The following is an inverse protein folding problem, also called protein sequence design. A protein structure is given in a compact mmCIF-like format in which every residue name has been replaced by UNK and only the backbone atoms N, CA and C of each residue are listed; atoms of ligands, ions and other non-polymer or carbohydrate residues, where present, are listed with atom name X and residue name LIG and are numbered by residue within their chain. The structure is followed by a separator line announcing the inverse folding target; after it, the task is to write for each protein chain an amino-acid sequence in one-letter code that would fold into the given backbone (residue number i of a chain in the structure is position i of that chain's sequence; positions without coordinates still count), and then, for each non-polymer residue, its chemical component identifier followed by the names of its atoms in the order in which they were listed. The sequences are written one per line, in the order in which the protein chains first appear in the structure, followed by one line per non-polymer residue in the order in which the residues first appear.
data_IF_870706935818
#
_entry.id   IF_870706935818
#
_cell.length_a   1.000
_cell.length_b   1.000
_cell.length_c   1.000
_cell.angle_alpha   90.00
_cell.angle_beta   90.00
_cell.angle_gamma   90.00
#
_symmetry.space_group_name_H-M   'P 1'
#
loop_
_entity.id
_entity.type
_entity.pdbx_description
1 polymer ?
#
# COMPACT_ATOMS: atom_id res chain seq x y z
N UNK A 1 -39.04 -3.03 44.61
CA UNK A 1 -38.98 -1.83 45.61
C UNK A 1 -39.86 -0.86 43.81
N UNK A 2 -40.75 -0.27 44.78
CA UNK A 2 -41.68 0.41 43.49
C UNK A 2 -40.82 1.36 43.44
N UNK A 3 -41.42 1.91 41.56
CA UNK A 3 -41.82 3.28 40.58
C UNK A 3 -41.84 4.10 41.24
N UNK A 4 -41.78 5.38 40.53
CA UNK A 4 -42.27 5.75 39.60
C UNK A 4 -41.37 6.46 38.61
N UNK A 5 -42.45 6.93 36.92
CA UNK A 5 -42.28 7.34 35.44
C UNK A 5 -42.39 9.26 36.53
N UNK A 6 -41.95 9.78 35.67
CA UNK A 6 -42.43 11.35 35.31
C UNK A 6 -42.64 11.62 33.78
N UNK A 7 -43.95 11.74 32.65
CA UNK A 7 -44.06 12.54 31.93
C UNK A 7 -44.82 13.67 32.62
N UNK A 8 -44.17 14.79 31.55
CA UNK A 8 -44.90 16.41 31.65
C UNK A 8 -44.93 16.49 30.41
N UNK A 9 -46.03 17.13 30.06
CA UNK A 9 -46.51 18.25 28.53
C UNK A 9 -46.68 18.99 28.88
N UNK A 10 -46.33 20.21 28.24
CA UNK A 10 -46.83 21.39 28.12
C UNK A 10 -46.28 22.27 26.94
N UNK A 11 -46.39 22.06 25.76
CA UNK A 11 -47.06 23.52 24.64
C UNK A 11 -46.80 24.77 25.45
N UNK A 12 -46.22 25.75 24.54
CA UNK A 12 -46.82 25.89 23.60
C UNK A 12 -45.79 27.39 22.30
N UNK A 13 -45.82 27.19 21.33
CA UNK A 13 -45.25 28.35 20.10
C UNK A 13 -45.65 29.79 20.64
N UNK A 14 -44.26 30.09 20.20
CA UNK A 14 -44.48 31.72 20.03
C UNK A 14 -43.54 32.28 19.28
N UNK A 15 -43.90 32.68 18.01
CA UNK A 15 -43.20 33.46 17.00
C UNK A 15 -42.57 34.82 16.97
N UNK A 16 -41.62 35.48 16.91
CA UNK A 16 -41.65 36.77 16.20
C UNK A 16 -40.35 37.16 16.19
N UNK A 17 -39.23 37.42 15.05
CA UNK A 17 -39.03 38.89 13.72
C UNK A 17 -37.74 39.30 14.46
N UNK A 18 -36.55 39.43 13.70
CA UNK A 18 -35.88 40.09 13.29
C UNK A 18 -34.69 41.17 13.95
N UNK A 19 -33.37 40.80 13.55
CA UNK A 19 -32.53 41.97 14.40
C UNK A 19 -31.37 41.51 13.44
N UNK A 20 -31.11 41.88 12.53
CA UNK A 20 -29.70 41.68 11.84
C UNK A 20 -28.32 42.25 12.45
N UNK A 21 -27.45 41.37 12.75
CA UNK A 21 -26.22 41.74 13.01
C UNK A 21 -24.89 40.60 12.35
N UNK A 22 -24.67 41.57 11.22
CA UNK A 22 -23.56 40.94 10.09
C UNK A 22 -22.12 41.00 11.37
N UNK A 23 -22.05 40.29 12.07
CA UNK A 23 -20.35 39.65 12.20
C UNK A 23 -19.93 39.04 11.44
N UNK A 24 -19.36 39.22 10.33
CA UNK A 24 -18.49 38.43 9.10
C UNK A 24 -17.17 38.33 9.67
N UNK A 25 -17.60 36.56 9.64
CA UNK A 25 -16.40 35.52 9.84
C UNK A 25 -16.41 34.66 8.91
N UNK A 26 -16.04 34.54 7.95
CA UNK A 26 -15.51 33.22 7.07
C UNK A 26 -14.30 34.08 6.39
N UNK A 27 -13.28 33.59 6.00
CA UNK A 27 -13.29 32.30 5.28
C UNK A 27 -12.70 31.03 6.18
N UNK A 28 -12.69 29.27 5.45
CA UNK A 28 -11.21 28.58 5.36
C UNK A 28 -11.51 27.89 6.65
N UNK A 29 -11.86 27.07 7.06
CA UNK A 29 -11.72 25.53 7.43
C UNK A 29 -11.66 24.71 5.99
N UNK A 30 -10.42 25.18 5.10
CA UNK A 30 -10.29 24.30 4.00
C UNK A 30 -10.45 22.77 4.58
N UNK A 31 -11.19 21.86 3.97
CA UNK A 31 -11.20 20.49 4.07
C UNK A 31 -9.94 20.21 3.88
N UNK A 32 -8.75 19.32 5.01
CA UNK A 32 -7.86 18.98 4.73
C UNK A 32 -8.48 17.28 4.43
N UNK A 33 -8.82 17.22 3.07
CA UNK A 33 -8.82 16.22 2.32
C UNK A 33 -7.80 14.96 2.84
N UNK A 34 -7.23 14.36 3.33
CA UNK A 34 -5.93 13.14 4.25
C UNK A 34 -5.59 12.60 2.77
N UNK A 35 -4.71 12.96 2.44
CA UNK A 35 -3.59 12.08 1.17
C UNK A 35 -3.03 11.27 1.98
N UNK A 36 -3.31 10.12 1.46
CA UNK A 36 -2.71 8.60 1.32
C UNK A 36 -2.58 7.28 1.56
N UNK A 37 -4.40 6.97 1.50
CA UNK A 37 -4.73 5.72 2.32
C UNK A 37 -6.26 5.52 1.26
N UNK A 38 -6.01 4.19 0.43
CA UNK A 38 -7.45 4.17 -0.58
C UNK A 38 -8.31 3.41 0.63
N UNK A 39 -10.09 3.73 -0.04
CA UNK A 39 -11.36 2.96 0.66
C UNK A 39 -10.81 1.29 1.45
N UNK A 40 -10.97 0.60 2.75
CA UNK A 40 -10.64 -0.41 2.77
C UNK A 40 -11.31 -1.20 2.36
N UNK A 41 -10.47 -2.79 2.07
CA UNK A 41 -11.19 -3.78 1.55
C UNK A 41 -12.70 -4.14 1.64
N UNK A 42 -12.38 -4.32 3.04
CA UNK A 42 -13.75 -4.72 3.56
C UNK A 42 -14.88 -4.01 3.11
N UNK A 43 -14.48 -2.21 2.90
CA UNK A 43 -15.96 -1.36 2.63
C UNK A 43 -15.56 -1.74 0.74
N UNK A 44 -15.09 -2.19 0.06
CA UNK A 44 -15.12 -2.39 -1.22
C UNK A 44 -16.34 -3.74 -1.92
N UNK A 45 -16.71 -4.27 -1.00
CA UNK A 45 -17.42 -5.79 -1.36
C UNK A 45 -18.59 -5.13 -1.80
N UNK A 46 -18.56 -5.95 -3.49
CA UNK A 46 -19.86 -5.89 -4.33
C UNK A 46 -21.11 -6.98 -3.80
N UNK A 47 -22.06 -6.74 -3.97
CA UNK A 47 -23.13 -7.82 -4.14
C UNK A 47 -23.64 -8.62 -5.16
N UNK A 48 -23.75 -9.32 -5.40
CA UNK A 48 -23.70 -10.50 -6.27
C UNK A 48 -25.20 -11.40 -6.07
N UNK A 49 -26.35 -10.79 -7.04
CA UNK A 49 -27.23 -12.37 -6.90
C UNK A 49 -27.43 -13.56 -7.68
N UNK A 50 -27.13 -14.60 -6.81
CA UNK A 50 -27.01 -15.54 -7.70
C UNK A 50 -28.48 -16.27 -8.97
N UNK A 51 -27.70 -16.66 -9.94
CA UNK A 51 -28.45 -16.50 -10.89
C UNK A 51 -28.70 -17.74 -11.06
N UNK A 52 -29.72 -18.39 -12.03
CA UNK A 52 -29.89 -19.83 -11.88
C UNK A 52 -29.01 -20.60 -13.11
N UNK A 53 -28.61 -21.47 -12.09
CA UNK A 53 -27.18 -22.29 -12.82
C UNK A 53 -25.87 -21.89 -12.77
N UNK A 54 -25.72 -20.72 -12.04
CA UNK A 54 -24.34 -20.24 -11.20
C UNK A 54 -24.26 -21.37 -10.15
N UNK A 55 -22.55 -21.37 -10.24
CA UNK A 55 -22.19 -22.32 -9.53
C UNK A 55 -21.11 -21.52 -8.52
N UNK A 56 -20.44 -21.43 -7.25
CA UNK A 56 -19.59 -21.15 -6.34
C UNK A 56 -18.21 -21.28 -7.50
N UNK A 57 -17.89 -22.17 -8.52
CA UNK A 57 -16.99 -21.91 -8.92
C UNK A 57 -16.72 -20.94 -10.24
N UNK A 58 -17.98 -21.10 -10.83
CA UNK A 58 -18.30 -20.09 -12.34
C UNK A 58 -18.31 -18.08 -11.33
N UNK A 59 -18.92 -18.34 -10.24
CA UNK A 59 -19.21 -16.78 -9.95
C UNK A 59 -17.72 -16.45 -9.18
N UNK A 60 -16.75 -17.26 -8.66
CA UNK A 60 -15.51 -17.09 -8.21
C UNK A 60 -14.67 -17.20 -9.45
N UNK A 61 -14.18 -17.79 -10.40
CA UNK A 61 -13.94 -17.75 -11.87
C UNK A 61 -14.20 -15.93 -12.14
N UNK A 62 -15.62 -16.22 -12.69
CA UNK A 62 -15.92 -14.62 -13.18
C UNK A 62 -15.62 -12.91 -11.83
N UNK A 63 -14.67 -13.84 -10.77
CA UNK A 63 -14.67 -12.38 -10.12
C UNK A 63 -13.16 -12.61 -10.33
N UNK A 64 -12.57 -13.58 -10.18
CA UNK A 64 -11.16 -13.29 -9.98
C UNK A 64 -10.45 -14.38 -8.93
N UNK A 65 -11.70 -14.53 -8.27
CA UNK A 65 -11.45 -15.11 -6.89
C UNK A 65 -11.44 -16.92 -6.73
N UNK A 66 -11.04 -17.27 -5.62
CA UNK A 66 -10.99 -18.38 -4.95
C UNK A 66 -12.39 -18.84 -4.79
N UNK A 67 -12.89 -19.70 -4.44
CA UNK A 67 -14.09 -20.46 -4.32
C UNK A 67 -14.38 -20.38 -2.48
N UNK A 68 -12.83 -20.72 -2.06
CA UNK A 68 -12.46 -20.46 -0.41
C UNK A 68 -12.78 -19.08 -0.07
N UNK A 69 -12.46 -18.07 -0.38
CA UNK A 69 -12.36 -17.02 -0.47
C UNK A 69 -13.80 -16.44 -0.46
N UNK A 70 -14.66 -16.61 -1.23
CA UNK A 70 -15.90 -16.77 -1.16
C UNK A 70 -16.76 -16.85 -0.20
N UNK A 71 -16.34 -18.61 0.21
CA UNK A 71 -17.19 -19.15 1.08
C UNK A 71 -16.77 -18.36 2.61
N UNK A 72 -15.55 -18.01 2.93
CA UNK A 72 -14.73 -17.19 3.57
C UNK A 72 -15.61 -15.69 4.11
N UNK A 73 -16.21 -15.35 2.87
CA UNK A 73 -16.10 -14.25 3.28
C UNK A 73 -18.00 -13.91 3.37
N UNK A 74 -18.98 -15.10 3.12
CA UNK A 74 -20.08 -15.65 3.26
C UNK A 74 -20.15 -16.71 4.06
N UNK A 75 -20.46 -16.59 5.66
CA UNK A 75 -20.82 -17.49 6.69
C UNK A 75 -22.20 -18.64 6.05
N UNK A 76 -23.19 -17.61 5.34
CA UNK A 76 -24.29 -18.21 5.37
C UNK A 76 -24.16 -19.51 3.94
N UNK A 77 -22.94 -19.83 2.96
CA UNK A 77 -22.20 -20.23 2.71
C UNK A 77 -21.36 -21.34 3.39
N UNK A 78 -21.31 -21.54 4.27
CA UNK A 78 -20.20 -22.64 4.94
C UNK A 78 -20.76 -24.05 4.77
N UNK A 79 -21.92 -24.36 4.42
CA UNK A 79 -22.24 -25.45 3.81
C UNK A 79 -22.65 -26.02 2.14
N UNK A 80 -21.83 -24.97 1.73
CA UNK A 80 -21.47 -25.09 0.35
C UNK A 80 -23.20 -24.57 -0.66
N UNK A 81 -24.10 -24.31 0.12
CA UNK A 81 -25.57 -24.47 -1.04
C UNK A 81 -25.95 -23.09 -0.83
N UNK A 82 -25.59 -23.06 -2.27
CA UNK A 82 -25.44 -21.58 -3.16
C UNK A 82 -27.03 -22.22 -3.53
N UNK A 83 -27.88 -20.88 -3.13
CA UNK A 83 -29.31 -20.96 -3.16
C UNK A 83 -29.53 -19.63 -4.63
N UNK A 84 -30.41 -20.05 -5.48
CA UNK A 84 -30.63 -18.63 -6.66
C UNK A 84 -31.57 -18.35 -6.22
N UNK A 85 -31.09 -16.41 -6.69
CA UNK A 85 -31.98 -15.28 -5.99
C UNK A 85 -31.10 -14.96 -4.78
N UNK A 86 -30.53 -15.56 -3.96
CA UNK A 86 -29.31 -15.21 -2.50
C UNK A 86 -28.31 -14.43 -3.08
N UNK A 87 -28.21 -13.05 -2.18
CA UNK A 87 -26.76 -12.04 -2.58
C UNK A 87 -26.06 -13.00 -1.85
N UNK A 88 -24.66 -12.63 -2.10
CA UNK A 88 -23.45 -12.86 -1.59
C UNK A 88 -22.20 -11.45 -1.74
N UNK A 89 -21.60 -11.67 -0.68
CA UNK A 89 -20.59 -10.64 -1.03
C UNK A 89 -19.62 -10.74 -1.82
N UNK A 90 -19.04 -10.26 -2.21
CA UNK A 90 -17.67 -10.33 -3.20
C UNK A 90 -16.06 -9.13 -2.81
N UNK A 91 -15.46 -9.99 -2.12
CA UNK A 91 -14.37 -8.92 -1.67
C UNK A 91 -13.81 -8.45 -3.33
N UNK A 92 -12.92 -7.84 -3.27
CA UNK A 92 -12.00 -7.31 -4.52
C UNK A 92 -10.56 -8.08 -4.54
N UNK A 93 -10.35 -9.07 -3.53
CA UNK A 93 -9.08 -9.82 -3.60
C UNK A 93 -9.31 -10.91 -3.09
N UNK A 94 -8.08 -11.82 -3.59
CA UNK A 94 -7.86 -13.21 -2.10
C UNK A 94 -7.66 -13.02 -1.25
N UNK A 95 -8.09 -13.71 -0.20
CA UNK A 95 -7.94 -13.52 1.50
C UNK A 95 -8.98 -14.43 2.48
N UNK A 96 -8.49 -13.74 3.10
CA UNK A 96 -9.60 -14.02 4.35
C UNK A 96 -10.17 -12.68 5.65
N UNK A 97 -11.08 -12.72 6.32
CA UNK A 97 -11.04 -11.71 7.04
C UNK A 97 -11.02 -12.25 8.77
N UNK A 98 -10.01 -11.38 9.57
CA UNK A 98 -9.53 -11.78 10.83
C UNK A 98 -10.47 -10.87 11.84
N UNK A 99 -10.32 -11.40 12.88
CA UNK A 99 -10.67 -10.48 14.29
C UNK A 99 -9.54 -10.01 14.56
N UNK A 100 -9.41 -8.70 14.98
CA UNK A 100 -8.60 -8.27 15.65
C UNK A 100 -8.40 -8.07 17.50
N UNK A 101 -7.37 -8.84 18.30
CA UNK A 101 -7.63 -9.02 19.35
C UNK A 101 -7.25 -7.55 19.73
N UNK A 102 -8.00 -7.27 21.20
CA UNK A 102 -7.64 -6.16 21.75
C UNK A 102 -6.04 -6.31 22.28
N UNK A 103 -5.36 -4.63 21.74
CA UNK A 103 -4.03 -4.42 21.96
C UNK A 103 -3.15 -5.27 20.82
N UNK A 104 -3.37 -5.58 19.90
CA UNK A 104 -2.73 -5.99 18.70
C UNK A 104 -2.38 -4.85 17.82
N UNK A 105 -1.35 -5.05 17.30
CA UNK A 105 -0.60 -4.31 16.20
C UNK A 105 -0.61 -5.14 14.71
N UNK A 106 -1.04 -4.25 13.91
CA UNK A 106 -0.61 -4.14 12.69
C UNK A 106 0.75 -5.22 12.51
N UNK A 107 1.65 -5.07 12.78
CA UNK A 107 3.06 -5.47 13.07
C UNK A 107 2.69 -7.01 13.35
N UNK A 108 2.07 -7.61 14.68
CA UNK A 108 1.67 -8.55 15.25
C UNK A 108 0.49 -9.66 13.92
N UNK A 109 -0.21 -8.94 13.72
CA UNK A 109 -1.45 -9.22 12.66
C UNK A 109 -0.54 -9.75 11.92
N UNK A 110 0.27 -9.06 11.00
CA UNK A 110 0.71 -9.34 9.72
C UNK A 110 2.24 -10.31 9.87
N UNK A 111 2.58 -10.51 10.86
CA UNK A 111 3.01 -12.02 11.14
C UNK A 111 2.78 -13.00 11.35
N UNK A 112 1.62 -12.69 12.16
CA UNK A 112 1.00 -13.78 12.38
C UNK A 112 0.16 -14.84 11.12
N UNK A 113 -0.02 -13.46 10.38
CA UNK A 113 -0.12 -13.77 8.73
C UNK A 113 0.22 -14.34 7.75
N UNK A 114 1.66 -14.16 7.96
CA UNK A 114 3.26 -13.80 7.40
C UNK A 114 3.25 -12.72 5.96
N UNK A 115 2.30 -11.94 6.46
CA UNK A 115 2.12 -10.72 5.11
C UNK A 115 3.50 -9.23 5.98
N UNK A 116 3.34 -8.90 4.82
CA UNK A 116 4.07 -7.39 5.06
C UNK A 116 3.42 -6.31 5.77
N UNK A 117 3.36 -5.71 6.98
CA UNK A 117 2.93 -5.08 7.99
C UNK A 117 1.98 -3.70 6.99
N UNK A 118 2.63 -3.36 6.23
CA UNK A 118 2.28 -2.18 5.17
C UNK A 118 1.40 -2.43 4.21
N UNK A 119 1.87 -3.63 3.49
CA UNK A 119 0.39 -4.32 2.62
C UNK A 119 -0.78 -4.20 3.47
N UNK A 120 -0.97 -5.14 4.57
CA UNK A 120 -1.69 -5.32 5.40
C UNK A 120 -2.63 -3.63 5.89
N UNK A 121 -1.80 -3.32 6.26
CA UNK A 121 -2.28 -1.62 6.77
C UNK A 121 -2.81 -0.85 5.40
N UNK A 122 -2.68 -0.74 4.72
CA UNK A 122 -2.94 0.17 3.25
C UNK A 122 -4.42 -0.26 2.35
N UNK A 123 -4.29 -2.19 2.42
CA UNK A 123 -5.31 -2.45 2.32
C UNK A 123 -6.43 -2.36 2.71
N UNK A 124 -6.74 -2.44 4.61
CA UNK A 124 -7.31 -1.99 5.13
C UNK A 124 -7.66 -0.49 5.44
N UNK A 125 -6.85 0.35 4.55
CA UNK A 125 -7.72 1.41 4.88
C UNK A 125 -6.88 2.55 5.65
N UNK A 126 -5.84 2.11 6.21
CA UNK A 126 -4.81 2.73 7.31
C UNK A 126 -5.47 2.99 8.53
N UNK A 127 -6.50 2.18 8.84
CA UNK A 127 -7.00 2.47 10.14
C UNK A 127 -6.38 2.33 11.15
N UNK A 128 -6.48 3.25 12.14
CA UNK A 128 -5.36 3.20 13.49
C UNK A 128 -5.99 1.83 14.03
N UNK A 129 -7.05 1.72 14.75
CA UNK A 129 -7.60 0.48 15.80
C UNK A 129 -8.58 -0.22 15.40
N UNK A 130 -8.26 -1.27 13.87
CA UNK A 130 -9.50 -1.69 13.12
C UNK A 130 -10.03 -3.21 14.72
N UNK A 131 -11.63 -3.18 14.42
CA UNK A 131 -11.29 -4.02 14.93
C UNK A 131 -11.69 -5.76 14.09
N UNK A 132 -11.28 -5.43 12.75
CA UNK A 132 -11.39 -6.47 11.67
C UNK A 132 -10.92 -6.16 10.56
N UNK A 133 -10.07 -7.16 10.13
CA UNK A 133 -8.72 -6.75 9.19
C UNK A 133 -9.16 -7.86 7.89
N UNK A 134 -9.04 -7.20 6.84
CA UNK A 134 -8.94 -8.52 5.79
C UNK A 134 -7.30 -8.53 5.69
N UNK A 135 -7.25 -10.02 5.51
CA UNK A 135 -5.53 -10.38 5.08
C UNK A 135 -5.59 -10.93 3.77
N UNK A 136 -5.10 -10.34 2.94
CA UNK A 136 -4.75 -10.97 1.25
C UNK A 136 -3.62 -12.18 1.61
N UNK A 137 -4.18 -13.39 1.04
CA UNK A 137 -3.19 -14.41 0.78
C UNK A 137 -2.30 -14.08 0.29
N UNK A 138 -1.11 -14.96 1.13
CA UNK A 138 0.47 -14.97 0.09
C UNK A 138 0.54 -15.94 -0.40
N UNK A 139 1.21 -15.59 -1.53
CA UNK A 139 2.53 -16.78 -1.80
C UNK A 139 3.98 -16.11 -1.86
N UNK A 140 4.57 -17.25 -0.56
CA UNK A 140 5.47 -17.27 0.36
C UNK A 140 6.92 -18.03 -0.28
N UNK A 141 8.43 -17.90 0.41
CA UNK A 141 8.68 -17.56 2.08
C UNK A 141 10.04 -16.12 1.61
N UNK A 142 10.36 -15.60 2.70
CA UNK A 142 11.55 -15.41 2.90
C UNK A 142 11.86 -13.93 3.39
N UNK A 143 11.72 -13.64 4.34
CA UNK A 143 12.37 -11.94 4.96
C UNK A 143 12.33 -11.91 6.53
N UNK A 144 13.77 -12.06 7.38
CA UNK A 144 13.80 -11.19 8.76
C UNK A 144 14.58 -10.02 8.35
N UNK A 145 13.98 -8.57 9.04
CA UNK A 145 14.70 -7.88 9.51
C UNK A 145 14.67 -7.00 10.92
N UNK A 146 15.53 -6.24 11.17
CA UNK A 146 15.74 -5.76 12.60
C UNK A 146 15.86 -4.61 12.31
N UNK A 147 15.41 -3.86 13.44
CA UNK A 147 14.84 -2.31 13.30
C UNK A 147 16.09 -1.53 13.41
N UNK A 148 16.16 -0.15 12.90
CA UNK A 148 17.29 0.93 13.65
C UNK A 148 16.61 2.64 13.17
N UNK A 149 17.03 3.70 13.70
CA UNK A 149 16.32 4.44 14.34
C UNK A 149 16.31 5.52 14.01
N UNK A 150 15.50 6.59 14.28
CA UNK A 150 15.49 8.24 14.40
C UNK A 150 16.28 9.08 13.43
N UNK A 151 16.13 9.84 12.60
CA UNK A 151 16.84 11.22 12.81
C UNK A 151 15.72 11.92 11.97
N UNK A 152 16.26 13.13 12.84
CA UNK A 152 15.89 14.69 12.40
C UNK A 152 16.52 15.30 12.01
N UNK A 153 16.17 15.69 10.53
CA UNK A 153 17.04 16.44 9.74
C UNK A 153 16.05 16.85 8.85
N UNK A 154 15.61 18.45 8.92
CA UNK A 154 15.38 19.51 8.02
C UNK A 154 15.17 18.60 6.90
N UNK A 155 13.82 18.88 6.35
CA UNK A 155 13.51 17.92 4.79
C UNK A 155 14.19 18.99 3.56
N UNK A 156 15.82 18.65 3.03
CA UNK A 156 16.06 18.76 2.14
C UNK A 156 14.95 17.68 1.01
N UNK A 157 14.74 18.92 0.29
CA UNK A 157 13.89 18.23 -1.05
C UNK A 157 14.48 17.08 -1.67
N UNK A 158 14.40 16.05 -1.64
CA UNK A 158 14.82 14.96 -2.00
C UNK A 158 14.42 14.72 -3.70
N UNK A 159 15.70 15.30 -4.55
CA UNK A 159 15.63 15.42 -5.89
C UNK A 159 17.13 15.17 -6.54
N UNK A 160 16.78 14.05 -7.43
CA UNK A 160 18.00 13.46 -8.10
C UNK A 160 17.62 12.90 -9.29
N UNK A 161 18.70 11.75 -10.03
CA UNK A 161 18.11 10.59 -11.39
C UNK A 161 19.12 9.58 -10.69
N UNK A 162 18.63 8.62 -10.58
CA UNK A 162 18.94 7.59 -10.41
C UNK A 162 20.54 7.17 -11.28
N UNK A 163 20.64 7.48 -12.44
CA UNK A 163 21.50 7.38 -14.09
C UNK A 163 21.78 8.40 -14.65
N UNK A 164 23.00 8.43 -14.92
CA UNK A 164 23.88 9.03 -15.34
C UNK A 164 22.87 10.08 -16.65
N UNK A 165 22.05 9.50 -17.18
CA UNK A 165 21.46 10.65 -17.97
C UNK A 165 19.85 9.71 -18.00
N UNK A 166 18.94 10.72 -18.59
CA UNK A 166 17.47 10.05 -19.03
C UNK A 166 17.24 8.97 -19.76
N UNK A 167 16.31 8.23 -18.78
CA UNK A 167 16.25 6.78 -19.65
C UNK A 167 14.80 6.70 -19.88
N UNK A 168 14.22 5.93 -20.55
CA UNK A 168 13.18 5.95 -21.07
C UNK A 168 12.07 4.80 -20.01
N UNK A 169 11.05 5.12 -19.82
CA UNK A 169 10.03 4.93 -18.37
C UNK A 169 9.64 3.39 -19.62
N UNK A 170 9.80 2.21 -18.87
CA UNK A 170 8.92 1.30 -19.17
C UNK A 170 8.10 0.34 -18.95
N UNK A 171 7.98 0.86 -17.41
CA UNK A 171 6.67 0.52 -16.52
C UNK A 171 6.86 1.84 -15.58
N UNK A 172 5.33 2.39 -15.44
CA UNK A 172 5.26 3.49 -14.33
C UNK A 172 4.93 2.77 -12.92
N UNK A 173 4.85 3.88 -11.75
CA UNK A 173 4.16 3.51 -10.55
C UNK A 173 2.53 3.45 -10.82
N UNK A 174 1.74 2.64 -10.25
CA UNK A 174 1.08 2.67 -9.55
C UNK A 174 0.18 0.82 -9.98
N UNK A 175 -1.08 1.13 -10.75
CA UNK A 175 -1.68 -0.14 -11.39
C UNK A 175 -1.20 -0.18 -12.97
N UNK A 176 -0.93 -1.62 -13.11
CA UNK A 176 -0.34 -1.75 -14.36
C UNK A 176 -1.04 -3.21 -14.95
N UNK A 177 -1.43 -3.14 -16.87
CA UNK A 177 -1.71 -4.47 -17.11
C UNK A 177 -0.74 -5.07 -18.19
N UNK A 178 0.32 -6.26 -17.66
CA UNK A 178 1.15 -6.92 -18.38
C UNK A 178 0.97 -6.76 -19.89
N UNK A 179 1.51 -6.52 -20.74
CA UNK A 179 1.08 -6.61 -22.13
C UNK A 179 1.07 -7.95 -22.44
N UNK A 180 2.19 -9.11 -21.63
CA UNK A 180 2.25 -10.57 -22.27
C UNK A 180 1.02 -11.31 -21.75
N UNK A 181 0.42 -11.24 -20.90
CA UNK A 181 -0.68 -12.42 -19.83
C UNK A 181 -1.55 -11.59 -19.65
N UNK A 182 -1.86 -10.25 -19.78
CA UNK A 182 -3.34 -9.23 -19.60
C UNK A 182 -3.18 -9.09 -18.00
N UNK A 183 -2.42 -9.80 -17.07
CA UNK A 183 -2.47 -9.62 -15.76
C UNK A 183 -2.56 -8.11 -15.32
N UNK A 184 -2.96 -7.69 -14.47
CA UNK A 184 -3.23 -6.62 -13.26
C UNK A 184 -2.00 -6.62 -12.18
N UNK A 185 -1.20 -5.53 -11.98
CA UNK A 185 -0.53 -5.76 -10.62
C UNK A 185 -0.06 -4.52 -10.20
N UNK A 186 0.77 -4.23 -9.04
CA UNK A 186 1.00 -2.86 -8.62
C UNK A 186 2.16 -2.66 -8.69
N UNK A 187 2.33 -1.66 -9.64
CA UNK A 187 4.31 -1.27 -9.43
C UNK A 187 4.25 -0.60 -8.76
N UNK A 188 5.45 -1.03 -7.39
CA UNK A 188 5.44 0.26 -6.87
C UNK A 188 6.91 1.28 -6.80
N UNK A 189 7.50 0.87 -8.10
CA UNK A 189 8.43 1.89 -8.19
C UNK A 189 8.15 2.71 -9.81
N UNK A 190 9.04 2.72 -10.36
CA UNK A 190 9.45 3.23 -11.97
C UNK A 190 10.43 1.75 -12.67
N UNK A 191 10.31 1.68 -13.59
CA UNK A 191 11.25 0.62 -14.39
C UNK A 191 12.10 1.64 -15.57
N UNK A 192 13.02 1.76 -15.51
CA UNK A 192 13.80 2.88 -16.15
C UNK A 192 14.81 2.35 -17.41
N UNK A 193 14.76 2.15 -18.71
CA UNK A 193 15.86 1.26 -19.48
C UNK A 193 17.22 1.88 -19.60
N UNK A 194 17.75 0.67 -19.33
CA UNK A 194 19.15 0.58 -19.34
C UNK A 194 19.69 -0.31 -19.26
N UNK A 195 21.22 -0.47 -20.29
CA UNK A 195 22.09 -1.91 -20.41
C UNK A 195 22.92 -1.67 -19.00
N UNK A 196 22.84 -3.42 -19.20
CA UNK A 196 23.32 -3.64 -18.06
C UNK A 196 24.84 -3.54 -17.70
N UNK A 197 25.29 -3.36 -16.61
CA UNK A 197 26.44 -2.59 -16.53
C UNK A 197 26.29 -1.03 -16.54
N UNK A 198 24.99 -0.20 -16.52
CA UNK A 198 25.11 1.02 -16.49
C UNK A 198 25.23 1.31 -15.12
N UNK A 199 26.25 2.50 -14.96
CA UNK A 199 26.47 2.92 -13.11
C UNK A 199 24.86 3.35 -12.83
N UNK A 200 24.47 3.70 -11.14
CA UNK A 200 23.19 3.12 -10.77
C UNK A 200 24.03 4.77 -9.91
N UNK A 201 23.45 5.84 -9.30
CA UNK A 201 23.49 6.80 -8.70
C UNK A 201 22.22 7.01 -7.42
N UNK A 202 23.12 7.38 -6.42
CA UNK A 202 22.29 7.66 -4.95
C UNK A 202 21.43 9.24 -5.53
N UNK A 203 20.28 9.03 -5.79
CA UNK A 203 19.30 10.43 -5.54
C UNK A 203 19.75 11.66 -4.92
N UNK A 204 20.03 11.26 -3.87
CA UNK A 204 20.54 11.90 -2.42
C UNK A 204 21.15 11.88 -1.44
N UNK A 205 21.70 12.65 -0.74
CA UNK A 205 22.82 12.68 0.68
C UNK A 205 21.52 11.54 1.53
N UNK A 206 22.45 10.50 2.00
CA UNK A 206 21.68 9.04 3.12
C UNK A 206 22.62 8.42 3.41
N UNK A 207 22.78 7.87 4.37
CA UNK A 207 23.00 5.74 4.53
C UNK A 207 22.80 5.05 3.84
N UNK A 208 23.36 4.04 3.47
CA UNK A 208 22.84 2.97 3.11
C UNK A 208 22.30 1.43 4.23
N UNK A 209 21.04 1.89 4.16
CA UNK A 209 20.33 0.91 4.80
C UNK A 209 20.49 -0.31 4.35
N UNK A 210 20.36 -0.86 3.30
CA UNK A 210 20.21 -2.44 3.10
C UNK A 210 21.28 -2.57 1.91
N UNK A 211 21.86 -3.50 1.65
CA UNK A 211 22.72 -3.64 0.00
C UNK A 211 23.21 -5.51 0.43
N UNK A 212 22.03 -6.29 -0.58
CA UNK A 212 22.60 -7.67 -0.72
C UNK A 212 21.05 -7.97 -1.54
N UNK A 213 21.58 -9.50 -2.15
CA UNK A 213 20.20 -9.73 -2.67
C UNK A 213 18.89 -9.94 -1.67
N UNK A 214 17.80 -9.99 -2.40
CA UNK A 214 16.64 -9.33 -1.79
C UNK A 214 15.67 -10.45 -2.63
N UNK A 215 15.07 -11.32 -3.14
CA UNK A 215 13.94 -12.21 -3.38
C UNK A 215 13.35 -11.69 -5.05
N UNK A 216 12.59 -11.41 -5.13
CA UNK A 216 12.15 -10.95 -6.42
C UNK A 216 12.59 -9.32 -6.94
N UNK A 217 13.49 -8.54 -6.07
CA UNK A 217 14.16 -7.46 -6.31
C UNK A 217 15.57 -8.01 -6.68
N UNK A 218 15.95 -9.24 -6.70
CA UNK A 218 17.50 -9.14 -6.59
C UNK A 218 18.82 -8.45 -5.78
N UNK A 219 19.37 -8.16 -6.31
CA UNK A 219 20.05 -7.40 -6.31
C UNK A 219 19.44 -5.89 -5.32
N UNK A 220 19.39 -5.46 -4.84
CA UNK A 220 19.13 -4.34 -4.06
C UNK A 220 20.24 -3.53 -3.23
N UNK A 221 19.88 -2.61 -2.97
CA UNK A 221 20.11 -1.17 -2.69
C UNK A 221 19.29 -0.13 -1.75
N UNK A 222 19.43 0.02 -0.90
CA UNK A 222 18.47 0.84 0.06
C UNK A 222 19.24 2.03 0.52
N UNK A 223 18.53 2.94 0.73
CA UNK A 223 19.29 4.14 1.28
C UNK A 223 18.07 5.43 1.49
N UNK A 224 18.41 5.22 2.95
CA UNK A 224 18.02 6.28 4.03
C UNK A 224 18.10 7.74 3.90
N UNK A 225 17.89 8.49 3.39
CA UNK A 225 17.08 9.79 3.38
C UNK A 225 16.89 10.22 4.64
N UNK A 226 17.32 12.02 4.58
CA UNK A 226 16.81 12.89 5.54
C UNK A 226 14.87 13.13 5.18
N UNK A 227 14.54 13.34 6.38
CA UNK A 227 12.79 13.70 6.39
C UNK A 227 11.93 12.85 6.43
N UNK A 228 12.26 11.23 6.67
CA UNK A 228 11.58 10.29 6.33
C UNK A 228 11.40 9.82 4.92
N UNK A 229 12.54 9.99 4.46
CA UNK A 229 12.71 9.47 3.04
C UNK A 229 13.56 7.98 2.90
N UNK A 230 13.53 7.35 1.59
CA UNK A 230 13.89 6.17 1.58
C UNK A 230 14.00 5.72 -0.30
N UNK A 231 15.15 5.75 -0.71
CA UNK A 231 15.48 5.43 -1.70
C UNK A 231 15.29 3.85 -2.20
N UNK A 232 15.17 2.88 -3.23
CA UNK A 232 15.50 1.73 -3.84
C UNK A 232 15.70 1.60 -4.97
N UNK A 233 16.76 0.70 -5.13
CA UNK A 233 17.56 0.23 -6.26
C UNK A 233 17.51 -1.36 -6.68
N UNK A 234 16.79 -1.67 -7.34
CA UNK A 234 17.21 -3.15 -7.44
C UNK A 234 17.51 -3.64 -8.88
N UNK A 235 17.16 -5.13 -9.61
CA UNK A 235 17.87 -5.87 -10.31
C UNK A 235 19.13 -5.70 -10.62
N UNK A 236 20.03 -5.14 -9.88
CA UNK A 236 21.17 -4.63 -9.73
C UNK A 236 21.91 -6.00 -10.34
N UNK A 237 23.29 -5.69 -11.08
CA UNK A 237 24.10 -6.77 -11.40
C UNK A 237 25.14 -6.87 -10.27
N UNK A 238 25.58 -5.30 -9.93
CA UNK A 238 27.17 -5.80 -8.66
C UNK A 238 26.18 -4.37 -7.54
N UNK A 239 26.33 -4.51 -6.34
CA UNK A 239 26.51 -3.61 -5.39
C UNK A 239 27.71 -3.36 -5.23
N UNK A 240 27.72 -1.85 -4.90
CA UNK A 240 29.22 -0.93 -4.69
C UNK A 240 29.23 -0.65 -3.59
N UNK A 241 28.19 -0.58 -2.81
CA UNK A 241 28.15 0.01 -1.29
C UNK A 241 27.72 -1.26 0.00
N UNK A 242 27.72 -0.70 1.14
CA UNK A 242 27.96 -1.44 2.13
C UNK A 242 26.85 -1.05 3.27
N UNK A 243 26.17 -1.62 3.84
CA UNK A 243 25.22 -1.14 5.11
C UNK A 243 25.80 -0.27 5.98
N UNK A 244 25.23 0.66 5.99
CA UNK A 244 25.88 1.97 7.13
C UNK A 244 27.00 2.84 6.04
N UNK A 245 27.30 2.61 5.40
CA UNK A 245 27.87 3.80 4.32
C UNK A 245 27.15 4.94 4.19
N UNK A 246 27.82 5.97 4.68
CA UNK A 246 27.35 7.48 3.70
C UNK A 246 27.62 7.50 2.35
N UNK A 247 26.74 8.04 1.81
CA UNK A 247 26.48 8.53 0.38
C UNK A 247 26.36 9.98 0.13
N UNK A 248 26.54 10.58 -0.70
CA UNK A 248 26.08 11.92 -1.15
C UNK A 248 25.51 11.29 -2.42
N UNK A 249 24.41 12.65 -3.17
CA UNK A 249 23.91 12.73 -4.34
C UNK A 249 24.95 12.37 -5.19
N UNK A 250 24.48 11.59 -6.10
CA UNK A 250 25.53 11.05 -7.49
C UNK A 250 26.68 10.21 -6.96
N UNK A 251 26.96 9.34 -5.86
CA UNK A 251 27.78 8.94 -5.21
C UNK A 251 27.08 7.37 -6.29
N UNK A 252 28.22 6.04 -6.40
CA UNK A 252 28.29 5.03 -7.28
C UNK A 252 27.50 3.91 -6.11
N UNK A 253 26.35 3.83 -6.37
CA UNK A 253 25.76 2.31 -5.81
C UNK A 253 25.90 0.80 -6.41
N UNK A 254 26.05 0.68 -7.47
CA UNK A 254 25.79 -0.19 -8.46
C UNK A 254 25.77 -0.28 -9.46
N UNK A 255 25.38 -1.58 -9.92
CA UNK A 255 25.60 -1.14 -11.77
C UNK A 255 24.19 -1.91 -12.20
N UNK A 256 23.20 -1.35 -13.06
CA UNK A 256 22.27 -2.25 -13.79
C UNK A 256 22.10 -3.49 -14.19
N UNK A 257 21.77 -4.53 -14.20
CA UNK A 257 21.42 -5.56 -14.19
C UNK A 257 20.20 -6.71 -14.39
N UNK A 258 19.96 -7.80 -14.12
CA UNK A 258 18.85 -8.89 -14.50
C UNK A 258 18.67 -9.14 -13.44
N UNK A 259 19.06 -9.28 -12.12
CA UNK A 259 19.49 -9.85 -11.08
C UNK A 259 17.08 -10.40 -10.30
N UNK A 260 17.23 -11.33 -9.74
CA UNK A 260 15.47 -11.07 -9.33
C UNK A 260 14.98 -11.56 -10.02
N UNK A 261 13.36 -11.09 -10.05
CA UNK A 261 12.04 -11.55 -10.83
C UNK A 261 11.35 -10.42 -10.98
N UNK A 262 12.29 -9.88 -12.64
CA UNK A 262 11.30 -8.35 -12.67
C UNK A 262 10.20 -8.99 -13.41
N UNK A 263 9.49 -7.65 -13.57
CA UNK A 263 7.32 -7.73 -14.31
C UNK A 263 8.33 -7.87 -16.12
N UNK A 264 9.18 -6.94 -16.03
CA UNK A 264 9.83 -6.98 -17.80
C UNK A 264 11.14 -7.61 -17.51
N UNK A 265 11.55 -8.27 -18.57
CA UNK A 265 12.85 -9.29 -18.80
C UNK A 265 13.95 -8.09 -19.48
N UNK A 266 13.20 -6.89 -20.21
CA UNK A 266 14.40 -6.09 -20.50
C UNK A 266 15.54 -5.70 -19.24
N UNK A 267 16.64 -5.28 -20.19
CA UNK A 267 17.40 -4.87 -18.76
C UNK A 267 17.17 -3.31 -18.29
N UNK A 268 17.08 -3.06 -16.88
CA UNK A 268 16.69 -2.29 -16.32
C UNK A 268 16.66 -1.67 -15.24
N UNK A 269 16.77 -0.83 -14.20
CA UNK A 269 16.39 -0.27 -13.10
C UNK A 269 15.19 -0.12 -12.31
N UNK A 270 15.06 -1.25 -11.43
CA UNK A 270 14.00 -0.84 -10.94
C UNK A 270 13.81 0.60 -9.96
N UNK A 271 13.37 1.40 -9.86
CA UNK A 271 13.57 2.32 -8.68
C UNK A 271 12.71 2.78 -8.06
N UNK A 272 12.48 3.00 -6.41
CA UNK A 272 11.16 3.40 -5.61
C UNK A 272 11.83 4.73 -4.69
N UNK A 273 10.72 5.13 -4.47
CA UNK A 273 10.88 6.00 -3.23
C UNK A 273 9.51 5.61 -2.61
N UNK A 274 9.80 5.76 -1.33
CA UNK A 274 9.43 5.32 -0.25
C UNK A 274 9.67 6.51 1.32
N UNK A 275 8.29 6.55 1.31
CA UNK A 275 7.64 7.72 2.64
C UNK A 275 7.68 6.86 3.99
N UNK A 276 8.40 7.36 4.88
CA UNK A 276 8.19 6.78 6.63
C UNK A 276 7.03 7.21 7.05
N UNK A 277 6.06 6.56 7.60
CA UNK A 277 5.07 6.59 8.58
C UNK A 277 5.14 6.02 10.08
N UNK A 278 4.30 6.29 10.94
CA UNK A 278 4.28 5.59 11.99
C UNK A 278 4.22 3.81 11.98
N UNK A 279 3.71 3.86 10.39
CA UNK A 279 3.21 2.74 9.84
C UNK A 279 4.19 1.55 8.88
N UNK A 280 5.74 2.12 8.90
CA UNK A 280 6.67 1.73 8.15
C UNK A 280 6.60 2.66 6.55
N UNK A 281 7.48 2.16 5.48
CA UNK A 281 7.89 2.75 4.72
C UNK A 281 6.91 2.23 3.13
N UNK A 282 6.12 3.08 3.10
CA UNK A 282 5.39 3.44 2.07
C UNK A 282 5.62 3.84 0.79
N UNK A 283 5.46 3.36 -0.22
CA UNK A 283 5.69 3.61 -1.49
C UNK A 283 5.26 4.86 -2.28
N UNK A 284 5.95 5.93 -2.95
CA UNK A 284 5.35 7.28 -3.64
C UNK A 284 5.74 7.04 -5.06
N UNK A 285 4.70 7.67 -5.69
CA UNK A 285 5.20 7.73 -7.35
C UNK A 285 6.37 8.46 -7.21
N UNK A 286 7.40 8.03 -7.94
CA UNK A 286 9.46 8.47 -8.25
C UNK A 286 8.84 9.30 -8.82
N UNK A 287 8.21 9.85 -9.90
CA UNK A 287 7.89 10.74 -10.98
C UNK A 287 8.04 12.29 -10.45
N UNK A 288 8.25 12.87 -9.15
CA UNK A 288 8.05 13.89 -8.22
C UNK A 288 9.64 13.90 -8.31
N UNK A 289 9.95 12.93 -7.69
CA UNK A 289 11.87 12.77 -7.56
C UNK A 289 12.81 13.01 -8.32
N UNK A 290 12.42 12.38 -9.76
CA UNK A 290 13.49 12.35 -10.81
C UNK A 290 13.38 13.79 -11.64
N UNK A 291 14.90 14.40 -11.10
CA UNK A 291 15.37 15.68 -12.05
C UNK A 291 16.86 15.64 -11.93
N UNK A 292 17.66 15.54 -13.17
CA UNK A 292 18.61 15.64 -13.57
C UNK A 292 19.03 17.27 -12.89
#
# INVERSE_FOLDING_TARGET
MNFPYRLLFFSTIIANIFGAVYTHSNPLLAQTQGTGCQTPALERFRRHTVAVGETLASIAQRYNLTPTTIIAMNPALQNSKLTVGSEIQIPPYNGIVVEVPRGQTWRQIALKYKIRPDALFEVNGCQKNPKVVFVPEKRSPGSVVTDSPNSTATPTKLVGYPLPAAAKVLVSYGWQTNPTNGEVFFHSGIDLSAETGTPVQAIGDGTVAFAKEQGTYGNLVIINHGGGLQSRYAHLDSIKVSVGQPVKKGDLVGTVGTTGTPTINQSHLHFEVRSSSSLGWTAQDPRGYLQQ
#
